data_IF_861703726737
#
_entry.id   IF_861703726737
#
_cell.length_a   1.000
_cell.length_b   1.000
_cell.length_c   1.000
_cell.angle_alpha   90.00
_cell.angle_beta   90.00
_cell.angle_gamma   90.00
#
_symmetry.space_group_name_H-M   'P 1'
#
loop_
_entity.id
_entity.type
_entity.pdbx_description
1 polymer ?
#
# COMPACT_ATOMS: atom_id res chain seq x y z
N UNK A 1 1.50 17.46 -7.14
CA UNK A 1 1.05 16.47 -7.77
C UNK A 1 1.72 16.28 -9.40
N UNK A 2 1.55 17.26 -9.91
CA UNK A 2 1.74 17.18 -11.37
C UNK A 2 3.26 16.71 -11.70
N UNK A 3 4.67 16.92 -10.87
CA UNK A 3 5.47 16.27 -11.11
C UNK A 3 5.79 14.16 -10.97
N UNK A 4 4.99 14.64 -9.53
CA UNK A 4 4.71 13.13 -8.99
C UNK A 4 4.28 12.31 -10.04
N UNK A 5 2.82 12.38 -10.62
CA UNK A 5 2.87 11.21 -11.71
C UNK A 5 3.76 11.08 -12.87
N UNK A 6 4.24 12.36 -13.19
CA UNK A 6 4.87 11.96 -14.38
C UNK A 6 6.12 11.15 -13.83
N UNK A 7 7.02 11.69 -12.20
CA UNK A 7 8.15 10.53 -11.44
C UNK A 7 7.45 9.48 -11.81
N UNK A 8 6.53 8.67 -11.44
CA UNK A 8 5.85 7.76 -10.91
C UNK A 8 5.63 7.02 -12.18
N UNK A 9 5.17 7.64 -13.07
CA UNK A 9 5.19 6.72 -14.24
C UNK A 9 6.50 6.08 -14.70
N UNK A 10 7.76 7.57 -14.59
CA UNK A 10 8.54 6.77 -15.41
C UNK A 10 9.58 6.02 -14.11
N UNK A 11 9.48 6.10 -13.37
CA UNK A 11 10.20 5.14 -11.99
C UNK A 11 9.42 3.83 -12.70
N UNK A 12 8.23 3.65 -12.60
CA UNK A 12 7.32 2.47 -13.28
C UNK A 12 7.67 1.83 -14.84
N UNK A 13 8.87 2.33 -15.70
CA UNK A 13 9.24 2.65 -16.80
C UNK A 13 7.91 2.32 -17.98
N UNK A 14 6.72 3.14 -17.59
CA UNK A 14 5.90 3.16 -18.69
C UNK A 14 5.63 4.62 -19.57
N UNK A 15 5.10 4.37 -20.80
CA UNK A 15 4.21 4.88 -21.54
C UNK A 15 3.24 5.69 -21.08
N UNK A 16 2.73 7.02 -21.41
CA UNK A 16 1.87 7.45 -20.90
C UNK A 16 0.42 6.20 -21.37
N UNK A 17 0.00 6.16 -22.24
CA UNK A 17 -0.57 5.07 -23.06
C UNK A 17 -0.73 3.59 -22.12
N UNK A 18 0.45 3.37 -21.53
CA UNK A 18 0.30 1.82 -20.70
C UNK A 18 0.15 2.62 -19.30
N UNK A 19 0.32 3.24 -18.85
CA UNK A 19 -0.01 4.10 -17.24
C UNK A 19 -1.35 4.62 -17.68
N UNK A 20 -1.91 4.81 -18.48
CA UNK A 20 -3.40 5.09 -18.61
C UNK A 20 -4.51 4.03 -18.90
N UNK A 21 -4.16 3.08 -19.88
CA UNK A 21 -5.08 1.94 -19.76
C UNK A 21 -4.72 0.64 -18.59
N UNK A 22 -4.19 1.20 -17.01
CA UNK A 22 -3.53 0.58 -15.78
C UNK A 22 -5.20 1.05 -15.23
N UNK A 23 -5.19 2.55 -15.41
CA UNK A 23 -6.44 3.34 -14.65
C UNK A 23 -7.34 3.47 -15.10
N UNK A 24 -8.03 3.05 -16.52
CA UNK A 24 -8.64 3.29 -17.34
C UNK A 24 -9.12 4.58 -17.96
N UNK A 25 -7.37 5.45 -17.78
CA UNK A 25 -7.51 6.96 -18.11
C UNK A 25 -7.23 6.47 -19.98
N UNK A 26 -7.56 7.53 -20.32
CA UNK A 26 -6.67 7.96 -21.83
C UNK A 26 -5.19 8.50 -22.02
N UNK A 27 -4.28 8.02 -22.75
CA UNK A 27 -3.04 8.92 -22.61
C UNK A 27 -3.15 10.13 -22.62
N UNK A 28 -3.98 10.93 -23.12
CA UNK A 28 -4.33 12.49 -23.36
C UNK A 28 -4.66 12.95 -22.18
N UNK A 29 -5.54 12.26 -20.79
CA UNK A 29 -5.92 12.05 -19.83
C UNK A 29 -4.51 12.65 -18.88
N UNK A 30 -4.04 11.14 -19.22
CA UNK A 30 -2.62 10.89 -18.22
C UNK A 30 -1.73 12.80 -18.64
N UNK A 31 -1.60 12.92 -19.91
CA UNK A 31 -0.47 14.04 -20.27
C UNK A 31 -1.54 15.51 -19.98
N UNK A 32 -2.37 15.43 -19.27
CA UNK A 32 -2.87 16.30 -18.90
C UNK A 32 -3.11 16.12 -17.13
N UNK A 33 -2.82 15.46 -16.38
CA UNK A 33 -2.29 15.31 -15.41
C UNK A 33 -0.98 15.73 -15.12
N UNK A 34 0.15 15.03 -15.98
CA UNK A 34 1.57 15.56 -15.96
C UNK A 34 1.59 16.92 -16.18
N UNK A 35 0.68 17.54 -16.71
CA UNK A 35 0.71 19.26 -16.74
C UNK A 35 -0.10 19.73 -15.66
N UNK A 36 -0.39 19.29 -14.43
CA UNK A 36 -0.60 19.86 -13.53
C UNK A 36 -2.71 19.96 -13.35
N UNK A 37 -3.35 19.28 -14.74
CA UNK A 37 -4.35 19.40 -14.48
C UNK A 37 -4.84 19.07 -13.61
N UNK A 38 -5.90 19.27 -12.30
CA UNK A 38 -6.37 18.88 -11.64
C UNK A 38 -6.87 17.60 -11.86
N UNK A 39 -6.69 16.35 -10.74
CA UNK A 39 -7.24 15.56 -10.80
C UNK A 39 -8.48 15.29 -9.76
N UNK A 40 -9.08 14.29 -10.48
CA UNK A 40 -10.48 14.14 -9.29
C UNK A 40 -10.03 13.30 -8.21
N UNK A 41 -10.57 12.93 -7.15
CA UNK A 41 -10.36 11.79 -5.87
C UNK A 41 -10.68 10.93 -6.38
N UNK A 42 -11.10 9.93 -7.34
CA UNK A 42 -11.70 8.63 -7.65
C UNK A 42 -10.21 8.30 -8.47
N UNK A 43 -9.49 9.32 -9.48
CA UNK A 43 -8.58 8.71 -10.13
C UNK A 43 -7.27 8.70 -9.10
N UNK A 44 -7.15 9.35 -8.35
CA UNK A 44 -5.78 9.16 -7.28
C UNK A 44 -5.87 8.01 -6.41
N UNK A 45 -7.17 7.44 -5.96
CA UNK A 45 -7.57 6.33 -5.35
C UNK A 45 -6.35 5.07 -6.27
N UNK A 46 -7.51 5.68 -7.43
CA UNK A 46 -7.01 4.14 -8.40
C UNK A 46 -5.40 4.26 -9.16
N UNK A 47 -5.00 5.48 -8.92
CA UNK A 47 -3.25 5.44 -9.36
C UNK A 47 -2.53 4.66 -8.36
N UNK A 48 -3.20 4.98 -6.57
CA UNK A 48 -2.77 4.38 -5.81
C UNK A 48 -2.71 2.89 -5.31
N UNK A 49 -4.27 2.55 -5.42
CA UNK A 49 -4.46 1.47 -6.01
C UNK A 49 -3.58 0.72 -6.87
N UNK A 50 -3.08 0.72 -8.21
CA UNK A 50 -3.16 0.33 -9.22
C UNK A 50 -1.38 0.17 -9.40
N UNK A 51 -0.62 1.02 -8.68
CA UNK A 51 1.03 1.01 -8.65
C UNK A 51 1.67 1.11 -7.25
N UNK A 52 0.92 0.74 -6.10
CA UNK A 52 1.10 0.59 -4.34
C UNK A 52 1.55 1.65 -4.31
N UNK A 53 0.88 3.28 -4.18
CA UNK A 53 1.54 4.35 -4.43
C UNK A 53 1.38 5.04 -3.00
N UNK A 54 2.11 5.44 -2.55
CA UNK A 54 1.33 6.23 -0.95
C UNK A 54 0.45 7.55 -1.28
N UNK A 55 -0.64 7.81 -1.21
CA UNK A 55 -1.89 8.91 -0.95
C UNK A 55 -1.11 10.29 -0.65
N UNK A 56 -0.62 10.24 0.49
CA UNK A 56 0.22 11.65 0.61
C UNK A 56 0.98 12.09 -0.04
N UNK A 57 2.35 11.37 -0.30
CA UNK A 57 3.41 11.41 -1.24
C UNK A 57 2.79 11.93 -2.56
N UNK A 58 1.72 11.42 -3.40
CA UNK A 58 1.28 11.52 -4.30
C UNK A 58 0.36 13.38 -4.81
N UNK A 59 -0.28 13.09 -3.57
CA UNK A 59 -1.46 14.64 -3.04
C UNK A 59 -0.70 15.90 -2.67
N UNK A 60 0.32 15.63 -1.34
CA UNK A 60 0.55 16.72 -0.87
C UNK A 60 2.07 16.68 -1.29
N UNK A 61 2.75 15.55 -1.22
CA UNK A 61 4.32 15.56 -1.32
C UNK A 61 4.59 15.57 -0.05
N UNK A 62 4.66 14.87 1.35
CA UNK A 62 4.73 14.43 2.61
C UNK A 62 5.81 13.74 2.16
N UNK A 63 7.24 14.02 3.09
CA UNK A 63 8.26 13.08 3.48
C UNK A 63 8.05 11.81 3.83
N UNK A 64 7.41 11.03 2.73
CA UNK A 64 7.24 9.90 3.08
C UNK A 64 7.83 8.91 1.22
N UNK A 65 7.97 7.38 1.42
CA UNK A 65 8.34 6.84 0.36
C UNK A 65 7.17 6.60 -0.29
N UNK A 66 7.78 7.00 -1.75
CA UNK A 66 6.79 7.09 -3.07
C UNK A 66 5.69 5.44 -2.88
N UNK A 67 6.70 4.32 -2.83
CA UNK A 67 5.63 3.33 -2.66
C UNK A 67 5.30 2.50 -1.17
N UNK A 68 3.51 2.73 -0.64
CA UNK A 68 3.63 2.18 -0.06
C UNK A 68 4.70 0.51 0.62
N UNK A 69 4.92 -0.03 1.80
CA UNK A 69 5.89 -1.30 2.09
C UNK A 69 4.42 -2.46 1.45
N UNK A 70 3.11 -2.32 1.86
CA UNK A 70 2.32 -3.61 1.36
C UNK A 70 1.04 -2.29 0.44
N UNK A 71 0.55 -3.15 -0.43
CA UNK A 71 -0.66 -2.75 -0.78
C UNK A 71 -1.87 -2.69 0.29
N UNK A 72 -2.19 -1.56 0.58
CA UNK A 72 -3.23 -1.19 1.22
C UNK A 72 -4.57 -2.29 0.88
N UNK A 73 -4.68 -2.52 -0.69
CA UNK A 73 -6.16 -3.20 -0.89
C UNK A 73 -5.84 -4.51 -0.29
N UNK A 74 -4.84 -5.05 -0.40
CA UNK A 74 -4.52 -6.67 0.04
C UNK A 74 -4.94 -6.39 1.21
N UNK A 75 -5.18 -5.58 2.58
CA UNK A 75 -5.39 -6.01 3.30
C UNK A 75 -6.57 -5.41 3.64
N UNK A 76 -6.89 -4.58 3.15
CA UNK A 76 -8.70 -4.02 2.76
C UNK A 76 -9.49 -5.61 2.65
N UNK A 77 -8.78 -5.95 1.46
CA UNK A 77 -9.48 -7.54 0.89
C UNK A 77 -9.60 -8.58 2.35
N UNK A 78 -8.44 -8.86 2.95
CA UNK A 78 -8.02 -9.50 3.87
C UNK A 78 -9.28 -9.39 5.17
N UNK A 79 -9.17 -7.89 5.37
CA UNK A 79 -10.23 -7.24 6.25
C UNK A 79 -11.38 -7.92 5.99
N UNK A 80 -12.16 -7.60 5.35
CA UNK A 80 -13.45 -7.77 4.50
C UNK A 80 -13.69 -9.29 4.61
N UNK A 81 -12.99 -9.96 3.78
CA UNK A 81 -12.95 -11.92 3.60
C UNK A 81 -13.32 -12.57 4.91
N UNK A 82 -12.15 -12.14 6.10
CA UNK A 82 -12.01 -12.28 7.41
C UNK A 82 -12.76 -11.51 8.49
N UNK A 83 -13.70 -10.68 8.00
CA UNK A 83 -14.26 -9.54 8.64
C UNK A 83 -13.73 -10.26 10.22
N UNK A 84 -12.36 -8.96 9.77
CA UNK A 84 -11.44 -8.35 11.19
C UNK A 84 -11.78 -7.26 11.58
N UNK A 85 -11.75 -7.23 12.77
CA UNK A 85 -11.92 -5.86 13.27
C UNK A 85 -11.37 -4.68 13.16
N UNK A 86 -11.02 -3.66 14.14
CA UNK A 86 -9.85 -2.65 14.04
C UNK A 86 -8.44 -2.99 14.59
N UNK A 87 -8.84 -4.12 16.13
CA UNK A 87 -7.41 -4.82 16.48
C UNK A 87 -6.92 -5.47 15.35
N UNK A 88 -7.27 -6.37 15.37
CA UNK A 88 -6.84 -7.14 14.28
C UNK A 88 -6.51 -6.66 13.35
N UNK A 89 -6.99 -5.80 12.58
CA UNK A 89 -6.27 -4.92 11.11
C UNK A 89 -5.03 -3.91 11.64
N UNK A 90 -4.99 -3.70 12.74
CA UNK A 90 -3.83 -2.73 13.77
C UNK A 90 -2.63 -3.83 14.10
N UNK A 91 -2.76 -4.92 13.99
CA UNK A 91 -1.82 -5.81 14.85
C UNK A 91 -1.24 -6.40 13.02
N UNK A 92 -2.31 -7.01 12.44
CA UNK A 92 -1.45 -7.35 10.92
C UNK A 92 -0.86 -6.22 10.36
N UNK A 93 -1.36 -4.98 10.25
CA UNK A 93 -0.03 -3.72 9.81
C UNK A 93 0.83 -3.79 10.37
N UNK A 94 1.02 -3.48 12.04
CA UNK A 94 2.10 -3.24 12.88
C UNK A 94 3.07 -4.67 12.47
N UNK A 95 2.41 -5.98 12.12
CA UNK A 95 3.28 -7.06 12.12
C UNK A 95 4.27 -6.73 10.42
N UNK A 96 2.96 -6.41 9.40
CA UNK A 96 3.73 -6.42 8.12
C UNK A 96 5.12 -5.26 7.62
N UNK A 97 4.64 -4.67 8.70
CA UNK A 97 5.40 -3.06 8.59
C UNK A 97 6.99 -3.81 9.68
N UNK A 98 6.56 -4.51 10.46
CA UNK A 98 7.82 -4.89 11.40
C UNK A 98 9.22 -5.37 10.29
N UNK A 99 10.53 -5.03 11.26
CA UNK A 99 11.40 -5.89 10.62
C UNK A 99 11.89 -7.16 10.35
N UNK A 100 12.63 -8.11 9.94
CA UNK A 100 12.23 -9.65 9.87
C UNK A 100 12.77 -9.82 11.62
N UNK A 101 14.06 -8.85 12.23
CA UNK A 101 14.69 -9.55 13.54
C UNK A 101 13.55 -9.22 14.59
N UNK A 102 12.20 -8.19 14.26
CA UNK A 102 11.34 -7.92 14.88
C UNK A 102 9.77 -8.83 14.96
N UNK A 103 9.84 -9.15 13.77
CA UNK A 103 8.99 -10.54 13.66
C UNK A 103 9.62 -11.66 14.04
N UNK A 104 10.71 -12.09 13.82
CA UNK A 104 11.47 -13.36 14.46
C UNK A 104 11.34 -13.27 15.86
N UNK A 105 11.42 -12.06 17.12
CA UNK A 105 11.29 -12.15 18.06
C UNK A 105 9.62 -12.71 18.52
N UNK A 106 9.04 -11.91 17.56
CA UNK A 106 7.44 -12.20 18.24
C UNK A 106 6.73 -13.81 17.72
N UNK A 107 7.65 -14.44 16.95
CA UNK A 107 7.47 -15.70 16.84
C UNK A 107 7.86 -16.52 17.71
N UNK A 108 9.47 -16.07 18.00
CA UNK A 108 9.41 -16.47 19.26
C UNK A 108 9.05 -16.32 20.74
N UNK A 109 8.30 -15.22 20.59
CA UNK A 109 7.45 -15.28 21.69
C UNK A 109 6.58 -15.92 21.90
N UNK A 110 5.60 -16.44 20.71
CA UNK A 110 4.55 -16.87 20.94
C UNK A 110 4.86 -18.54 21.04
N UNK A 111 5.92 -19.05 19.79
CA UNK A 111 6.16 -20.05 20.29
C UNK A 111 6.33 -20.53 21.95
N UNK A 112 7.38 -19.78 22.54
CA UNK A 112 7.44 -19.82 23.60
C UNK A 112 6.22 -20.16 24.82
N UNK A 113 5.30 -18.77 24.45
CA UNK A 113 4.32 -19.34 24.87
C UNK A 113 3.20 -20.52 24.83
N UNK A 114 3.33 -20.74 23.66
CA UNK A 114 2.55 -21.78 23.36
C UNK A 114 2.46 -23.28 23.77
N UNK A 115 4.21 -23.09 23.76
CA UNK A 115 5.07 -24.81 24.81
C UNK A 115 5.05 -24.56 26.19
N UNK A 116 4.35 -23.18 26.77
CA UNK A 116 4.12 -23.38 28.14
C UNK A 116 2.78 -24.04 28.29
N UNK A 117 1.41 -23.19 27.81
CA UNK A 117 0.13 -24.05 27.41
C UNK A 117 0.08 -25.46 27.52
N UNK A 118 1.20 -25.94 26.60
CA UNK A 118 1.13 -27.34 26.52
C UNK A 118 1.82 -27.94 27.63
N UNK A 119 2.79 -27.77 28.72
CA UNK A 119 3.07 -27.76 29.75
C UNK A 119 1.89 -27.88 30.92
N UNK A 120 1.45 -26.89 30.43
CA UNK A 120 0.19 -27.34 32.00
C UNK A 120 -0.97 -27.78 31.91
N UNK A 121 -0.96 -28.14 30.34
CA UNK A 121 -2.57 -29.51 30.40
C UNK A 121 -1.68 -30.98 30.53
N UNK A 122 -0.08 -31.28 30.89
CA UNK A 122 0.06 -32.37 31.58
C UNK A 122 0.22 -32.65 32.61
#
# INVERSE_FOLDING_TARGET
>A
MKDRIKLLRRTLGLTQNEFGEKIGATRDAIAAYERGVAVKEPIIKLICKEFNVDYFWLTEGADVDMFTAFPETILDEVVEEFKLDKEDRALLETYLEASHEQRKALQNFFQTFAKKLQKDEE
#
